data_IF_443943280358
#
_entry.id   IF_443943280358
#
_cell.length_a   1.000
_cell.length_b   1.000
_cell.length_c   1.000
_cell.angle_alpha   90.00
_cell.angle_beta   90.00
_cell.angle_gamma   90.00
#
_symmetry.space_group_name_H-M   'P 1'
#
loop_
_entity.id
_entity.type
_entity.pdbx_description
1 polymer ?
#
# COMPACT_ATOMS: atom_id res chain seq x y z
N UNK A 1 0.14 -7.77 -9.68
CA UNK A 1 -0.27 -7.09 -8.33
C UNK A 1 -1.63 -7.58 -7.92
N UNK A 2 -1.46 -7.61 -6.68
CA UNK A 2 -2.78 -8.22 -6.10
C UNK A 2 -3.19 -6.51 -5.57
N UNK A 3 -4.31 -6.05 -5.82
CA UNK A 3 -4.46 -4.66 -5.39
C UNK A 3 -5.41 -5.56 -3.86
N UNK A 4 -4.60 -4.59 -3.06
CA UNK A 4 -5.25 -4.81 -1.05
C UNK A 4 -6.47 -3.77 -1.47
N UNK A 5 -6.37 -2.81 -1.52
CA UNK A 5 -7.75 -2.22 -1.83
C UNK A 5 -8.16 -1.10 -2.41
N UNK A 6 -9.16 -0.23 -2.82
CA UNK A 6 -9.55 0.76 -4.13
C UNK A 6 -10.56 1.80 -3.07
N UNK A 7 -10.04 2.61 -2.85
CA UNK A 7 -10.57 3.85 -2.41
C UNK A 7 -10.18 5.24 -3.15
N UNK A 8 -11.80 5.89 -3.85
CA UNK A 8 -11.58 6.95 -4.72
C UNK A 8 -10.61 6.74 -6.21
N UNK A 9 -9.60 7.52 -5.85
CA UNK A 9 -8.66 7.60 -7.56
C UNK A 9 -7.64 6.49 -6.68
N UNK A 10 -7.41 6.54 -5.50
CA UNK A 10 -6.12 5.32 -5.10
C UNK A 10 -6.21 3.70 -5.11
N UNK A 11 -5.55 2.88 -5.52
CA UNK A 11 -5.08 1.76 -5.76
C UNK A 11 -3.94 1.66 -4.38
N UNK A 12 -4.38 0.58 -3.62
CA UNK A 12 -3.12 0.08 -2.30
C UNK A 12 -2.71 -1.12 -2.99
N UNK A 13 -1.98 -1.24 -3.54
CA UNK A 13 -1.40 -2.78 -3.82
C UNK A 13 0.24 -3.44 -2.91
N UNK A 14 0.44 -4.41 -3.00
CA UNK A 14 1.48 -4.79 -2.35
C UNK A 14 2.25 -5.70 -3.16
N UNK A 15 3.66 -6.26 -3.63
CA UNK A 15 4.38 -6.68 -4.40
C UNK A 15 4.99 -7.82 -3.71
N UNK A 16 5.33 -8.78 -4.17
CA UNK A 16 5.89 -10.16 -4.04
C UNK A 16 7.33 -9.67 -3.87
N UNK A 17 8.13 -9.34 -4.45
CA UNK A 17 9.21 -8.69 -4.45
C UNK A 17 9.28 -7.94 -2.94
N UNK A 18 8.98 -7.54 -2.46
CA UNK A 18 8.62 -6.55 -1.27
C UNK A 18 8.30 -7.66 0.04
N UNK A 19 7.80 -8.88 -0.24
CA UNK A 19 8.10 -10.21 0.99
C UNK A 19 9.44 -10.47 1.59
N UNK A 20 10.79 -10.30 0.78
CA UNK A 20 11.96 -10.53 1.37
C UNK A 20 12.11 -9.32 2.61
N UNK A 21 11.61 -8.07 2.96
CA UNK A 21 11.78 -7.30 4.09
C UNK A 21 11.01 -7.81 5.14
N UNK A 22 11.93 -7.61 6.77
CA UNK A 22 11.03 -7.94 7.55
C UNK A 22 9.82 -6.75 7.72
N UNK A 23 9.66 -5.45 7.26
CA UNK A 23 8.74 -4.60 7.56
C UNK A 23 7.42 -4.94 6.25
N UNK A 24 6.12 -4.67 6.68
CA UNK A 24 5.23 -4.87 5.79
C UNK A 24 5.56 -3.17 4.96
N UNK A 25 5.48 -3.30 3.44
CA UNK A 25 5.07 -1.92 3.45
C UNK A 25 3.86 -1.85 1.93
N UNK A 26 3.62 -1.20 1.51
CA UNK A 26 2.29 -1.18 0.65
C UNK A 26 2.64 0.25 -0.39
N UNK A 27 2.47 -0.05 -1.74
CA UNK A 27 2.64 0.78 -2.21
C UNK A 27 1.16 1.43 -2.75
N UNK A 28 1.02 3.01 -3.11
CA UNK A 28 -0.25 3.85 -3.68
C UNK A 28 -0.07 4.13 -4.92
N UNK A 29 -0.90 3.74 -5.37
CA UNK A 29 -0.88 4.43 -7.09
C UNK A 29 -2.19 5.39 -7.57
N UNK A 30 -2.36 6.23 -7.83
CA UNK A 30 -3.83 7.38 -8.27
C UNK A 30 -3.22 7.22 -9.78
N UNK A 31 -4.13 7.52 -10.43
CA UNK A 31 -4.60 7.82 -11.89
C UNK A 31 -5.37 9.00 -12.02
N UNK A 32 -5.04 10.11 -12.79
CA UNK A 32 -5.18 11.26 -13.12
C UNK A 32 -5.34 11.23 -14.82
N UNK A 33 -6.14 10.67 -15.43
CA UNK A 33 -5.75 10.56 -17.43
C UNK A 33 -4.45 10.13 -17.78
N UNK A 34 -3.47 10.86 -18.15
CA UNK A 34 -2.32 9.91 -18.37
C UNK A 34 -1.36 10.24 -17.34
N UNK A 35 -1.25 11.15 -16.24
CA UNK A 35 -0.77 11.12 -15.60
C UNK A 35 -0.87 10.07 -14.19
N UNK A 36 0.12 9.07 -13.70
CA UNK A 36 0.05 8.42 -12.80
C UNK A 36 1.21 8.61 -11.55
N UNK A 37 0.86 8.64 -10.26
CA UNK A 37 1.49 9.10 -9.15
C UNK A 37 1.77 7.59 -8.33
N UNK A 38 2.64 7.26 -7.55
CA UNK A 38 3.07 6.01 -7.00
C UNK A 38 3.53 6.74 -5.99
N UNK A 39 3.28 6.32 -4.60
CA UNK A 39 3.89 6.65 -3.26
C UNK A 39 4.03 5.20 -2.79
N UNK A 40 5.14 5.17 -1.13
CA UNK A 40 5.57 3.43 -0.48
C UNK A 40 5.38 4.46 0.68
N UNK A 41 4.63 3.23 1.14
CA UNK A 41 4.50 3.43 2.80
C UNK A 41 5.00 2.24 3.34
N UNK A 42 5.38 2.53 4.58
CA UNK A 42 5.96 1.38 6.22
C UNK A 42 4.09 1.42 6.86
N UNK A 43 3.79 0.51 7.03
CA UNK A 43 2.29 0.32 7.63
C UNK A 43 2.88 -0.46 9.03
N UNK A 44 3.56 -0.94 9.37
CA UNK A 44 4.46 -1.82 10.41
C UNK A 44 5.90 -1.10 10.42
N UNK A 45 5.99 -0.18 12.45
CA UNK A 45 5.46 -0.34 13.50
C UNK A 45 4.06 0.43 13.10
N UNK A 46 4.62 2.07 12.65
CA UNK A 46 3.93 3.44 12.30
C UNK A 46 3.60 3.70 10.77
N UNK A 47 2.72 4.37 10.54
CA UNK A 47 2.54 4.53 9.00
C UNK A 47 3.59 5.71 8.77
N UNK A 48 4.51 5.75 8.16
CA UNK A 48 5.51 5.99 7.89
C UNK A 48 5.26 6.11 5.81
N UNK A 49 6.06 7.54 5.36
CA UNK A 49 5.97 7.79 3.81
C UNK A 49 7.69 7.64 3.77
N UNK A 50 8.08 6.25 2.85
CA UNK A 50 8.97 5.82 2.42
C UNK A 50 9.77 7.26 1.23
N UNK A 51 8.35 7.29 0.14
CA UNK A 51 8.72 7.87 -0.84
C UNK A 51 7.14 8.46 -1.38
N UNK A 52 7.11 9.45 -1.42
CA UNK A 52 6.10 10.40 -2.06
C UNK A 52 5.84 10.35 -3.55
N UNK A 53 6.72 10.00 -4.32
CA UNK A 53 6.29 10.36 -5.77
C UNK A 53 5.88 11.66 -6.15
N UNK A 54 4.97 11.93 -6.99
CA UNK A 54 4.31 13.12 -7.30
C UNK A 54 3.14 13.46 -6.16
N UNK A 55 3.08 12.65 -5.41
CA UNK A 55 1.91 13.16 -4.45
C UNK A 55 2.49 14.40 -3.63
N UNK A 56 1.58 15.25 -3.64
CA UNK A 56 1.53 16.64 -2.58
C UNK A 56 1.45 15.97 -1.41
N UNK A 57 1.84 17.09 -0.87
CA UNK A 57 1.89 17.16 0.90
C UNK A 57 -0.05 16.66 1.35
N UNK A 58 -0.25 17.26 0.83
CA UNK A 58 -2.46 17.35 1.09
C UNK A 58 -2.71 15.73 1.03
N UNK A 59 -2.17 15.23 -0.37
CA UNK A 59 -2.50 14.02 -0.54
C UNK A 59 -1.76 13.18 -0.05
N UNK A 60 -0.54 12.88 0.40
CA UNK A 60 -0.10 12.56 1.45
C UNK A 60 -0.76 12.50 2.72
N UNK A 61 -0.96 13.59 3.20
CA UNK A 61 -1.91 13.15 4.66
C UNK A 61 -3.37 12.75 4.30
N UNK A 62 -3.76 12.81 3.33
CA UNK A 62 -5.62 11.98 3.34
C UNK A 62 -4.90 10.76 3.15
N UNK A 63 -3.99 10.25 2.55
CA UNK A 63 -3.05 8.80 2.49
C UNK A 63 -3.29 8.54 3.95
N UNK A 64 -2.30 8.51 4.46
CA UNK A 64 -2.23 8.58 5.48
C UNK A 64 -3.35 7.80 6.76
N UNK A 65 -4.24 9.32 6.74
CA UNK A 65 -5.69 9.01 7.44
C UNK A 65 -5.90 7.37 6.80
N UNK A 66 -6.26 7.70 5.09
CA UNK A 66 -6.81 6.33 4.98
C UNK A 66 -6.65 5.14 4.65
N UNK A 67 -5.00 5.23 5.00
CA UNK A 67 -4.00 3.81 5.71
C UNK A 67 -4.37 3.62 6.97
N UNK A 68 -4.72 4.34 7.62
CA UNK A 68 -4.82 4.17 9.46
C UNK A 68 -6.31 3.83 9.33
N UNK A 69 -7.20 4.33 8.90
CA UNK A 69 -8.66 3.79 9.17
C UNK A 69 -8.55 2.43 8.49
N UNK A 70 -8.25 2.23 7.37
CA UNK A 70 -7.97 0.42 6.76
C UNK A 70 -6.74 -0.12 7.51
N UNK A 71 -6.21 0.13 8.59
CA UNK A 71 -5.09 -0.54 8.47
C UNK A 71 -5.43 -1.89 8.97
N UNK A 72 -6.55 -2.47 9.74
CA UNK A 72 -6.41 -3.85 10.25
C UNK A 72 -7.00 -4.20 8.25
N UNK A 73 -7.78 -3.84 7.47
CA UNK A 73 -7.85 -4.70 6.41
C UNK A 73 -7.08 -4.69 5.20
N UNK A 74 -6.06 -4.15 5.27
CA UNK A 74 -5.07 -3.64 4.52
C UNK A 74 -3.51 -5.12 4.57
N UNK A 75 -3.92 -4.99 6.33
CA UNK A 75 -2.94 -6.01 6.94
C UNK A 75 -2.89 -7.57 6.82
N UNK A 76 -4.47 -7.54 7.13
CA UNK A 76 -5.19 -9.13 6.33
C UNK A 76 -4.89 -9.08 5.59
N UNK A 77 -5.17 -8.59 4.28
CA UNK A 77 -5.02 -8.53 2.89
C UNK A 77 -3.75 -9.32 2.36
N UNK A 78 -2.63 -8.51 3.36
CA UNK A 78 -0.97 -8.62 3.07
C UNK A 78 -0.77 -9.78 3.85
N UNK A 79 -1.24 -10.29 4.84
CA UNK A 79 -1.58 -11.42 5.91
C UNK A 79 -1.81 -12.54 4.81
N UNK A 80 -2.74 -12.35 3.80
CA UNK A 80 -3.88 -13.66 3.00
C UNK A 80 -2.61 -13.34 2.07
N UNK A 81 -2.11 -12.83 1.42
CA UNK A 81 -1.25 -12.90 -0.24
C UNK A 81 0.26 -13.53 0.79
N UNK A 82 0.92 -13.30 1.96
CA UNK A 82 1.79 -13.94 2.69
C UNK A 82 1.36 -15.33 3.04
N UNK A 83 0.33 -15.75 3.77
CA UNK A 83 0.12 -17.32 3.67
C UNK A 83 -0.60 -17.80 2.47
N UNK A 84 -1.11 -17.09 1.40
CA UNK A 84 -1.49 -18.05 -0.30
C UNK A 84 -0.13 -18.50 -0.53
N UNK A 85 1.01 -17.85 -0.47
CA UNK A 85 2.37 -18.32 -1.01
C UNK A 85 2.72 -19.40 -0.06
N UNK A 86 2.13 -20.14 0.69
CA UNK A 86 2.50 -21.22 1.45
C UNK A 86 1.61 -22.00 0.84
N UNK A 87 1.04 -22.25 0.09
CA UNK A 87 -0.01 -23.45 -0.77
C UNK A 87 1.16 -23.67 -2.50
N UNK A 88 2.10 -23.84 -2.50
CA UNK A 88 2.22 -25.15 -3.61
C UNK A 88 3.68 -25.93 -2.95
N UNK A 89 3.11 -26.97 -2.28
CA UNK A 89 3.49 -28.57 -1.98
C UNK A 89 3.29 -29.10 -3.73
#
# INVERSE_FOLDING_TARGET
MPKLLIISKYIFLVFSADLSEKRKYIHVEARKGRFRKSAIFWIEPEIEIVDSGDFSKREINELQKLIKINKSIIENQIDKFLSGKKSKQ
#
